data_IF_060060885365
#
_entry.id   IF_060060885365
#
_cell.length_a   1.000
_cell.length_b   1.000
_cell.length_c   1.000
_cell.angle_alpha   90.00
_cell.angle_beta   90.00
_cell.angle_gamma   90.00
#
_symmetry.space_group_name_H-M   'P 1'
#
loop_
_entity.id
_entity.type
_entity.pdbx_description
1 polymer ?
#
# COMPACT_ATOMS: atom_id res chain seq x y z
N UNK A 1 11.44 -17.73 -9.84
CA UNK A 1 13.34 -18.40 -11.07
C UNK A 1 13.92 -18.37 -9.91
N UNK A 2 14.46 -19.64 -9.71
CA UNK A 2 16.12 -19.00 -8.87
C UNK A 2 17.05 -18.99 -9.42
N UNK A 3 17.81 -18.12 -8.96
CA UNK A 3 19.17 -17.25 -9.80
C UNK A 3 18.98 -16.22 -10.29
N UNK A 4 18.05 -15.37 -10.34
CA UNK A 4 18.03 -14.16 -10.84
C UNK A 4 18.78 -12.96 -9.61
N UNK A 5 19.78 -12.84 -10.07
CA UNK A 5 20.56 -11.74 -9.49
C UNK A 5 20.00 -10.59 -9.11
N UNK A 6 20.03 -10.13 -8.35
CA UNK A 6 19.28 -9.32 -8.20
C UNK A 6 19.99 -7.64 -8.94
N UNK A 7 21.07 -7.52 -8.78
CA UNK A 7 21.51 -6.42 -10.16
C UNK A 7 21.46 -6.82 -11.35
N UNK A 8 21.36 -7.49 -11.86
CA UNK A 8 20.76 -7.92 -12.94
C UNK A 8 19.21 -7.22 -13.97
N UNK A 9 18.19 -7.30 -12.76
CA UNK A 9 16.95 -6.82 -12.97
C UNK A 9 16.91 -5.05 -12.60
N UNK A 10 17.96 -5.13 -11.32
CA UNK A 10 18.13 -3.16 -11.41
C UNK A 10 18.68 -2.73 -11.80
N UNK A 11 20.09 -3.45 -13.01
CA UNK A 11 20.45 -2.81 -14.03
C UNK A 11 19.61 -2.43 -15.03
N UNK A 12 18.75 -3.43 -15.76
CA UNK A 12 18.17 -3.08 -16.56
C UNK A 12 16.76 -1.95 -16.30
N UNK A 13 15.91 -1.54 -14.99
CA UNK A 13 15.63 -0.84 -14.21
C UNK A 13 16.52 1.03 -14.33
N UNK A 14 17.45 0.68 -14.47
CA UNK A 14 18.86 2.05 -13.90
C UNK A 14 19.16 2.48 -15.08
N UNK A 15 19.16 1.59 -16.55
CA UNK A 15 19.72 1.68 -17.78
C UNK A 15 18.34 2.36 -18.78
N UNK A 16 17.41 1.92 -18.43
CA UNK A 16 15.80 2.36 -19.00
C UNK A 16 15.81 4.24 -18.24
N UNK A 17 15.60 4.31 -17.11
CA UNK A 17 15.76 5.65 -16.20
C UNK A 17 16.40 6.39 -17.36
N UNK A 18 18.22 5.73 -17.18
CA UNK A 18 18.70 6.35 -17.79
C UNK A 18 18.92 7.17 -19.26
N UNK A 19 18.38 5.75 -20.08
CA UNK A 19 18.14 6.48 -21.52
C UNK A 19 16.76 7.13 -21.95
N UNK A 20 15.94 7.12 -20.72
CA UNK A 20 14.76 7.57 -21.07
C UNK A 20 13.67 6.77 -21.16
N UNK A 21 14.12 5.56 -21.89
CA UNK A 21 13.23 4.45 -22.06
C UNK A 21 12.19 3.84 -20.99
N UNK A 22 12.48 4.42 -19.99
CA UNK A 22 11.48 3.68 -19.02
C UNK A 22 10.10 4.04 -19.01
N UNK A 23 9.22 3.02 -19.06
CA UNK A 23 7.79 2.67 -19.66
C UNK A 23 7.03 3.80 -18.45
N UNK A 24 5.82 3.62 -19.36
CA UNK A 24 4.81 5.16 -18.63
C UNK A 24 3.95 4.11 -17.16
N UNK A 25 3.76 2.90 -17.18
CA UNK A 25 3.73 2.03 -16.35
C UNK A 25 4.42 0.76 -15.79
N UNK A 26 5.71 0.78 -15.00
CA UNK A 26 6.52 0.30 -14.28
C UNK A 26 5.98 -0.83 -13.15
N UNK A 27 5.65 -2.23 -13.57
CA UNK A 27 5.69 -2.79 -11.90
C UNK A 27 6.89 -3.51 -11.49
N UNK A 28 7.68 -3.34 -11.03
CA UNK A 28 8.55 -3.57 -9.98
C UNK A 28 8.33 -4.67 -8.82
N UNK A 29 8.66 -5.81 -8.51
CA UNK A 29 8.29 -7.04 -7.40
C UNK A 29 9.81 -7.25 -7.61
N UNK A 30 10.11 -6.97 -6.12
CA UNK A 30 11.19 -7.52 -5.65
C UNK A 30 10.99 -9.03 -5.48
N UNK A 31 12.94 -9.10 -5.66
CA UNK A 31 12.87 -10.67 -5.34
C UNK A 31 12.97 -11.41 -4.00
N UNK A 32 12.08 -12.23 -3.87
CA UNK A 32 12.33 -13.23 -2.64
C UNK A 32 13.37 -12.75 -1.74
N UNK A 33 14.04 -12.39 -1.47
CA UNK A 33 15.23 -11.95 -0.47
C UNK A 33 14.91 -10.53 0.03
N UNK A 34 14.26 -9.93 -1.31
CA UNK A 34 14.09 -8.67 -0.36
C UNK A 34 12.99 -7.63 -0.45
N UNK A 35 11.43 -8.64 -0.56
CA UNK A 35 10.54 -9.09 -0.70
C UNK A 35 9.82 -8.25 1.02
N UNK A 36 10.65 -8.46 1.77
CA UNK A 36 9.69 -8.32 3.12
C UNK A 36 8.85 -9.40 3.59
N UNK A 37 8.96 -10.32 2.64
CA UNK A 37 8.17 -11.38 3.31
C UNK A 37 8.87 -12.52 4.50
N UNK A 38 8.41 -12.70 5.33
CA UNK A 38 8.92 -13.75 6.84
C UNK A 38 9.61 -14.53 6.42
N UNK A 39 9.92 -15.39 5.44
CA UNK A 39 10.36 -16.43 5.50
C UNK A 39 12.18 -15.98 5.18
N UNK A 40 11.93 -15.75 3.24
CA UNK A 40 13.67 -15.66 2.82
C UNK A 40 13.84 -14.06 3.50
N UNK A 41 13.33 -13.06 3.73
CA UNK A 41 13.48 -11.42 3.69
C UNK A 41 13.42 -11.40 4.74
N UNK A 42 13.95 -9.55 5.02
CA UNK A 42 13.57 -9.05 6.29
C UNK A 42 12.91 -7.15 5.81
N UNK A 43 12.39 -6.96 6.79
CA UNK A 43 12.39 -5.52 6.55
C UNK A 43 13.77 -4.42 6.10
N UNK A 44 14.68 -4.47 6.89
CA UNK A 44 16.20 -4.11 6.17
C UNK A 44 16.41 -4.61 4.79
N UNK A 45 15.90 -5.53 4.63
CA UNK A 45 16.45 -5.85 3.13
C UNK A 45 15.57 -5.44 1.88
N UNK A 46 14.42 -5.21 2.96
CA UNK A 46 13.19 -4.68 1.48
C UNK A 46 13.22 -2.89 1.15
N UNK A 47 13.81 -2.23 2.57
CA UNK A 47 14.52 -1.11 2.65
C UNK A 47 15.63 -0.90 2.01
N UNK A 48 16.25 -1.49 1.85
CA UNK A 48 17.64 -1.41 0.78
C UNK A 48 17.18 -1.36 -0.68
N UNK A 49 16.19 -2.52 -0.93
CA UNK A 49 15.90 -2.37 -2.17
C UNK A 49 15.09 -1.28 -2.42
N UNK A 50 14.40 -0.68 -1.88
CA UNK A 50 13.49 0.77 -2.19
C UNK A 50 14.50 1.70 -2.08
N UNK A 51 15.21 1.84 -1.72
CA UNK A 51 16.26 2.97 -1.57
C UNK A 51 17.25 2.81 -2.76
N UNK A 52 17.36 1.61 -3.35
CA UNK A 52 18.32 1.45 -4.77
C UNK A 52 17.28 1.69 -6.18
N UNK A 53 15.93 1.56 -6.17
CA UNK A 53 14.98 2.09 -6.83
C UNK A 53 14.70 3.75 -6.74
N UNK A 54 14.67 4.07 -5.62
CA UNK A 54 14.98 5.82 -5.72
C UNK A 54 16.25 6.42 -6.26
N UNK A 55 17.11 6.13 -5.76
CA UNK A 55 18.54 6.06 -6.19
C UNK A 55 18.42 6.32 -7.58
N UNK A 56 17.72 5.42 -8.70
CA UNK A 56 18.07 5.03 -9.79
C UNK A 56 17.05 6.27 -10.59
N UNK A 57 15.41 6.33 -9.74
CA UNK A 57 15.14 7.41 -10.32
C UNK A 57 15.59 8.50 -10.13
N UNK A 58 15.42 9.15 -9.27
CA UNK A 58 16.22 10.22 -8.64
C UNK A 58 17.72 10.90 -9.41
N UNK A 59 18.64 9.70 -9.49
CA UNK A 59 19.92 10.32 -10.10
C UNK A 59 19.74 10.71 -11.73
N UNK A 60 17.97 10.49 -11.93
CA UNK A 60 18.05 11.38 -13.59
C UNK A 60 16.85 12.24 -13.51
N UNK A 61 16.95 13.51 -12.91
CA UNK A 61 16.05 14.60 -12.58
C UNK A 61 14.71 14.79 -13.95
N UNK A 62 15.10 14.38 -14.75
CA UNK A 62 13.53 14.73 -15.52
C UNK A 62 13.08 13.61 -15.82
N UNK A 63 13.65 12.58 -15.38
CA UNK A 63 12.88 11.37 -15.27
C UNK A 63 12.25 11.45 -13.87
N UNK A 64 12.57 11.92 -12.65
CA UNK A 64 12.32 12.00 -11.71
C UNK A 64 11.01 13.40 -11.64
N UNK A 65 11.17 14.33 -11.97
CA UNK A 65 10.44 15.33 -11.62
C UNK A 65 9.03 14.83 -12.35
N UNK A 66 8.50 13.41 -13.46
CA UNK A 66 7.29 13.21 -13.64
C UNK A 66 7.21 12.28 -13.29
N UNK A 67 7.69 11.35 -12.16
CA UNK A 67 7.20 10.30 -11.68
C UNK A 67 6.84 10.35 -10.74
N UNK A 68 5.53 9.14 -10.59
CA UNK A 68 5.00 8.56 -8.91
C UNK A 68 5.46 7.53 -8.97
N UNK A 69 5.84 7.02 -7.84
CA UNK A 69 6.48 5.91 -7.08
C UNK A 69 5.16 5.50 -6.21
N UNK A 70 4.40 4.68 -6.24
CA UNK A 70 3.83 3.83 -5.19
C UNK A 70 4.54 2.62 -4.69
N UNK A 71 5.09 2.67 -3.52
CA UNK A 71 5.24 1.21 -2.72
C UNK A 71 4.14 0.82 -1.81
N UNK A 72 4.10 -0.45 -2.36
CA UNK A 72 2.51 -1.05 -2.16
C UNK A 72 2.79 -2.32 -1.23
N UNK A 73 2.55 -3.01 -0.47
CA UNK A 73 1.98 -4.25 0.11
C UNK A 73 1.17 -5.10 0.05
N UNK A 74 1.17 -6.27 -0.55
CA UNK A 74 0.81 -6.93 -0.73
C UNK A 74 -0.12 -7.89 0.41
N UNK A 75 0.21 -7.73 1.77
CA UNK A 75 -0.72 -7.88 2.98
C UNK A 75 -0.13 -7.47 4.15
N UNK A 76 -0.53 -7.62 5.23
CA UNK A 76 -0.22 -6.92 6.65
C UNK A 76 0.74 -7.82 7.26
N UNK A 77 0.77 -8.35 7.62
CA UNK A 77 1.89 -9.27 8.62
C UNK A 77 1.33 -9.20 10.16
N UNK A 78 -0.32 -9.22 10.01
CA UNK A 78 -0.73 -9.12 11.45
C UNK A 78 -1.04 -8.03 11.64
N UNK A 79 -1.20 -6.96 10.99
CA UNK A 79 -1.08 -5.12 11.53
C UNK A 79 -2.84 -5.18 11.40
N UNK A 80 -3.04 -4.39 12.19
CA UNK A 80 -4.39 -3.45 12.17
C UNK A 80 -4.29 -2.34 12.08
N UNK A 81 -4.75 -1.45 11.62
CA UNK A 81 -5.22 0.12 11.86
C UNK A 81 -6.50 0.54 12.66
N UNK A 82 -6.37 1.63 13.40
CA UNK A 82 -7.12 2.44 14.37
C UNK A 82 -8.28 2.59 13.34
N UNK A 83 -8.99 2.33 11.90
CA UNK A 83 -9.97 2.46 11.56
C UNK A 83 -10.29 1.00 10.93
N UNK A 84 -11.58 0.80 11.41
CA UNK A 84 -12.11 0.05 10.51
C UNK A 84 -12.37 -0.20 9.22
N UNK A 85 -11.80 -1.25 8.62
CA UNK A 85 -12.03 -1.42 6.89
C UNK A 85 -13.42 -1.42 6.80
N UNK A 86 -13.85 -0.16 5.91
CA UNK A 86 -15.28 -1.07 4.88
C UNK A 86 -15.31 -1.80 4.69
N UNK A 87 -16.60 -2.03 4.67
CA UNK A 87 -17.11 -3.86 4.49
C UNK A 87 -19.04 -3.24 3.71
N UNK A 88 -19.08 -4.23 2.75
CA UNK A 88 -20.41 -4.59 2.73
C UNK A 88 -21.24 -4.93 3.62
N UNK A 89 -22.63 -4.82 3.53
CA UNK A 89 -23.42 -5.13 5.04
C UNK A 89 -22.99 -6.73 4.85
N UNK A 90 -22.66 -7.43 6.11
CA UNK A 90 -22.96 -8.67 6.30
C UNK A 90 -24.06 -9.15 6.23
N UNK A 91 -23.87 -10.62 6.93
CA UNK A 91 -25.07 -11.64 7.06
C UNK A 91 -25.75 -12.11 7.97
N UNK A 92 -26.38 -11.63 8.92
CA UNK A 92 -27.08 -11.79 10.12
C UNK A 92 -27.49 -13.88 10.12
N UNK A 93 -27.65 -14.19 11.55
CA UNK A 93 -27.89 -15.68 11.78
C UNK A 93 -29.00 -15.72 11.27
N UNK A 94 -30.05 -14.62 10.87
CA UNK A 94 -31.43 -14.74 10.72
C UNK A 94 -31.78 -14.41 8.86
N UNK A 95 -30.29 -14.57 7.82
CA UNK A 95 -29.99 -14.61 6.70
C UNK A 95 -30.50 -12.83 6.07
N UNK A 96 -30.11 -12.25 7.28
CA UNK A 96 -30.85 -10.56 7.23
C UNK A 96 -29.31 -9.69 6.44
N UNK A 97 -29.51 -8.79 6.13
CA UNK A 97 -28.15 -7.63 6.22
C UNK A 97 -28.16 -7.56 7.44
N UNK A 98 -26.81 -6.91 7.90
CA UNK A 98 -26.60 -6.84 9.65
C UNK A 98 -26.04 -5.48 9.40
N UNK A 99 -26.71 -4.42 8.43
CA UNK A 99 -25.82 -3.10 8.04
C UNK A 99 -27.10 -2.12 7.22
N UNK A 100 -26.46 -1.33 6.44
CA UNK A 100 -26.99 -0.45 6.06
C UNK A 100 -26.27 0.26 4.71
N UNK A 101 -27.14 0.11 3.56
CA UNK A 101 -26.05 0.10 2.27
C UNK A 101 -26.83 1.20 1.34
N UNK A 102 -26.56 2.15 0.83
CA UNK A 102 -27.27 3.06 -0.75
C UNK A 102 -27.20 2.21 -1.75
N UNK A 103 -26.22 0.95 -1.87
CA UNK A 103 -25.80 0.24 -3.37
C UNK A 103 -26.79 -0.97 -2.99
N UNK A 104 -27.60 -1.22 -4.43
CA UNK A 104 -27.88 -2.50 -4.68
C UNK A 104 -27.66 -3.92 -4.92
N UNK A 105 -28.15 -4.59 -4.81
CA UNK A 105 -27.64 -5.97 -4.08
C UNK A 105 -26.93 -6.49 -5.63
N UNK A 106 -27.28 -6.21 -6.77
CA UNK A 106 -26.23 -6.33 -7.68
C UNK A 106 -25.02 -5.63 -7.92
N UNK A 107 -24.74 -4.52 -7.19
CA UNK A 107 -23.43 -3.58 -6.79
C UNK A 107 -22.64 -4.65 -5.99
N UNK A 108 -23.13 -4.92 -4.97
CA UNK A 108 -22.53 -5.55 -4.10
C UNK A 108 -22.30 -6.95 -4.45
N UNK A 109 -22.98 -7.90 -4.79
CA UNK A 109 -22.78 -8.81 -5.71
C UNK A 109 -21.36 -9.27 -5.64
N UNK A 110 -20.43 -8.36 -6.13
CA UNK A 110 -18.84 -8.91 -5.64
C UNK A 110 -18.02 -8.99 -4.52
N UNK A 111 -18.74 -8.47 -3.89
CA UNK A 111 -18.32 -8.07 -2.42
C UNK A 111 -18.38 -9.27 -1.25
N UNK A 112 -19.42 -10.23 -1.61
CA UNK A 112 -19.48 -11.61 -0.85
C UNK A 112 -18.96 -12.97 -1.82
N UNK A 113 -18.60 -14.13 -0.52
CA UNK A 113 -18.36 -14.89 -0.98
C UNK A 113 -19.64 -15.90 -1.71
N UNK A 114 -19.76 -15.45 -3.16
CA UNK A 114 -20.62 -16.56 -4.13
C UNK A 114 -20.09 -17.25 -4.49
N UNK A 115 -19.07 -17.23 -5.04
CA UNK A 115 -18.41 -18.09 -6.05
C UNK A 115 -17.85 -19.22 -5.53
N UNK A 116 -17.14 -20.26 -6.26
CA UNK A 116 -16.63 -21.47 -5.48
C UNK A 116 -15.12 -21.27 -5.70
N UNK A 117 -13.99 -21.59 -5.49
CA UNK A 117 -12.43 -21.24 -6.00
C UNK A 117 -12.39 -22.18 -6.84
N UNK A 118 -11.85 -21.47 -8.18
CA UNK A 118 -10.91 -21.99 -9.17
C UNK A 118 -10.71 -23.64 -9.29
N UNK A 119 -10.95 -24.38 -10.26
CA UNK A 119 -10.46 -25.64 -10.50
C UNK A 119 -8.85 -25.99 -10.33
N UNK A 120 -8.69 -26.52 -9.27
CA UNK A 120 -7.28 -26.61 -9.64
C UNK A 120 -6.37 -26.17 -8.54
N UNK A 121 -6.83 -25.02 -7.79
CA UNK A 121 -6.57 -24.70 -6.69
C UNK A 121 -6.54 -25.45 -5.44
N UNK A 122 -5.17 -26.19 -5.22
CA UNK A 122 -5.28 -27.31 -4.08
C UNK A 122 -5.50 -26.97 -2.20
N UNK A 123 -5.47 -25.83 -2.52
CA UNK A 123 -5.59 -25.34 -0.88
C UNK A 123 -7.38 -25.01 -0.55
N UNK A 124 -7.88 -24.54 -1.86
CA UNK A 124 -9.02 -23.97 -1.24
C UNK A 124 -9.98 -24.70 -1.84
N UNK A 125 -10.07 -26.07 -1.90
CA UNK A 125 -10.72 -27.48 -2.11
C UNK A 125 -12.10 -27.20 -0.83
N UNK A 126 -11.72 -26.56 0.10
CA UNK A 126 -12.61 -26.90 0.95
C UNK A 126 -13.25 -25.72 1.86
N UNK A 127 -13.59 -24.55 0.44
CA UNK A 127 -14.36 -23.65 1.26
C UNK A 127 -15.24 -22.88 0.06
N UNK A 128 -16.40 -23.67 0.06
CA UNK A 128 -17.72 -23.33 -0.33
C UNK A 128 -18.08 -21.89 -0.50
N UNK A 129 -19.10 -21.70 -1.39
CA UNK A 129 -19.61 -20.25 -1.50
C UNK A 129 -20.12 -20.26 0.20
N UNK A 130 -20.58 -19.31 0.92
CA UNK A 130 -20.86 -19.05 2.06
C UNK A 130 -21.38 -17.58 2.53
N UNK A 131 -21.42 -16.47 1.18
CA UNK A 131 -22.30 -15.79 1.20
C UNK A 131 -21.54 -14.79 2.18
N UNK A 132 -20.64 -15.29 2.79
CA UNK A 132 -19.79 -14.08 3.85
C UNK A 132 -19.28 -12.97 2.92
N UNK A 133 -19.01 -11.67 3.34
CA UNK A 133 -18.35 -10.29 2.80
C UNK A 133 -16.71 -10.77 3.09
N UNK A 134 -15.98 -10.73 1.46
CA UNK A 134 -14.55 -10.56 1.63
C UNK A 134 -14.37 -9.33 2.70
N UNK A 135 -14.72 -8.30 2.22
CA UNK A 135 -14.02 -6.78 3.12
C UNK A 135 -12.94 -6.45 2.29
N UNK A 136 -12.06 -5.22 2.42
CA UNK A 136 -10.94 -5.22 1.95
C UNK A 136 -9.68 -5.83 3.04
N UNK A 137 -10.46 -6.44 3.96
CA UNK A 137 -9.16 -7.19 5.13
C UNK A 137 -8.40 -5.98 5.73
N UNK A 138 -7.30 -6.60 6.64
CA UNK A 138 -6.49 -5.75 7.29
C UNK A 138 -5.80 -4.71 6.57
N UNK A 139 -5.21 -3.83 7.61
CA UNK A 139 -4.02 -2.72 7.00
C UNK A 139 -2.88 -3.52 6.37
N UNK A 140 -2.67 -2.55 5.10
CA UNK A 140 -1.16 -2.62 4.68
C UNK A 140 -0.78 -1.35 4.66
N UNK A 141 0.44 -1.07 4.85
CA UNK A 141 1.07 -0.03 4.49
C UNK A 141 1.24 0.18 3.18
N UNK A 142 1.28 1.91 2.88
CA UNK A 142 1.32 2.34 1.42
C UNK A 142 2.24 3.78 1.53
N UNK A 143 3.23 3.76 0.84
CA UNK A 143 3.67 5.27 0.61
C UNK A 143 3.39 5.77 -0.11
N UNK A 144 3.43 6.96 -0.94
CA UNK A 144 3.16 7.66 -2.26
C UNK A 144 4.80 8.51 -2.27
N UNK A 145 5.69 8.44 -2.86
CA UNK A 145 6.23 9.16 -3.59
C UNK A 145 6.89 9.52 -4.84
N UNK A 146 6.72 11.18 -4.63
CA UNK A 146 6.94 11.86 -5.73
C UNK A 146 7.31 13.52 -5.35
N UNK A 147 7.58 14.32 -6.67
CA UNK A 147 7.42 15.65 -6.11
C UNK A 147 6.32 16.56 -5.94
N UNK A 148 4.90 15.33 -6.17
CA UNK A 148 3.79 16.38 -5.98
C UNK A 148 2.93 16.02 -4.70
N UNK A 149 3.68 14.82 -3.77
CA UNK A 149 3.31 13.78 -2.98
C UNK A 149 4.16 14.81 -1.66
N UNK A 150 5.21 15.57 -2.04
CA UNK A 150 6.48 15.62 -1.18
C UNK A 150 6.25 16.35 -0.03
N UNK A 151 6.47 15.81 1.53
CA UNK A 151 6.22 16.61 2.60
C UNK A 151 5.60 16.17 4.27
N UNK A 152 5.77 14.49 4.13
CA UNK A 152 5.32 13.74 4.61
C UNK A 152 3.86 13.76 5.31
N UNK A 153 3.29 13.81 4.58
CA UNK A 153 2.08 14.30 4.71
C UNK A 153 1.33 12.54 5.69
N UNK A 154 0.54 12.22 5.40
CA UNK A 154 -0.67 11.21 5.93
C UNK A 154 -1.80 11.77 5.52
N UNK A 155 -2.85 10.38 4.41
CA UNK A 155 -3.52 10.72 3.71
C UNK A 155 -4.45 9.67 4.88
N UNK A 156 -5.85 9.80 5.09
CA UNK A 156 -6.50 9.30 5.77
C UNK A 156 -7.49 8.93 5.54
N UNK A 157 -7.93 8.96 4.14
CA UNK A 157 -8.96 8.41 2.86
C UNK A 157 -8.74 6.57 3.07
N UNK A 158 -9.79 6.44 3.34
CA UNK A 158 -9.84 5.05 3.03
C UNK A 158 -9.40 4.56 1.25
N UNK A 159 -8.27 3.86 1.44
CA UNK A 159 -8.25 2.96 -0.14
C UNK A 159 -7.82 1.45 0.04
N UNK A 160 -7.46 0.72 -0.96
CA UNK A 160 -7.15 -0.45 -1.40
C UNK A 160 -6.73 -0.70 -2.71
N UNK A 161 -5.95 -2.07 -2.62
CA UNK A 161 -4.89 -2.49 -3.51
C UNK A 161 -5.48 -1.98 -5.05
N UNK A 162 -7.28 -1.79 -5.04
CA UNK A 162 -7.84 -1.49 -6.68
C UNK A 162 -7.46 0.25 -6.35
N UNK A 163 -7.03 0.95 -5.51
CA UNK A 163 -6.87 2.62 -5.74
C UNK A 163 -5.53 2.82 -6.63
N UNK A 164 -4.28 1.98 -7.00
CA UNK A 164 -3.43 2.04 -7.77
C UNK A 164 -4.08 2.37 -9.01
N UNK A 165 -4.75 1.09 -9.24
CA UNK A 165 -5.30 0.74 -10.86
C UNK A 165 -6.53 1.96 -11.06
N UNK A 166 -7.20 2.31 -10.56
CA UNK A 166 -8.05 3.52 -10.36
C UNK A 166 -7.28 4.78 -10.33
N UNK A 167 -6.10 5.21 -10.01
CA UNK A 167 -5.09 5.82 -10.47
C UNK A 167 -4.54 5.98 -12.13
N UNK A 168 -4.30 4.42 -12.10
CA UNK A 168 -3.80 4.38 -13.72
C UNK A 168 -5.37 4.83 -14.22
N UNK A 169 -6.20 4.47 -13.84
CA UNK A 169 -7.49 4.84 -14.93
C UNK A 169 -7.96 6.74 -14.95
N UNK A 170 -7.57 7.09 -14.07
CA UNK A 170 -7.58 8.52 -13.83
C UNK A 170 -6.66 8.91 -14.64
N UNK A 171 -5.35 8.80 -14.86
CA UNK A 171 -4.01 9.15 -15.28
C UNK A 171 -3.95 8.74 -17.29
N UNK A 172 -4.69 7.92 -17.63
CA UNK A 172 -4.63 7.52 -19.02
C UNK A 172 -6.41 6.84 -19.62
N UNK A 173 -7.08 7.60 -18.96
CA UNK A 173 -9.00 7.41 -19.50
C UNK A 173 -9.26 6.31 -19.51
N UNK A 174 -8.56 5.15 -18.71
CA UNK A 174 -9.08 4.00 -18.99
C UNK A 174 -9.94 3.35 -18.02
N UNK A 175 -10.57 2.45 -18.19
CA UNK A 175 -11.46 1.83 -17.50
C UNK A 175 -11.18 0.12 -16.57
N UNK A 176 -10.89 0.16 -15.47
CA UNK A 176 -11.05 -1.43 -14.93
C UNK A 176 -12.36 -2.08 -15.17
N UNK A 177 -13.25 -2.76 -15.79
CA UNK A 177 -14.64 -3.13 -15.35
C UNK A 177 -14.47 -4.58 -14.11
N UNK A 178 -13.91 -4.54 -13.93
CA UNK A 178 -14.10 -5.69 -12.50
C UNK A 178 -13.35 -4.88 -11.22
N UNK A 179 -13.38 -3.54 -11.07
CA UNK A 179 -13.60 -2.95 -9.76
C UNK A 179 -14.76 -2.93 -9.49
N UNK A 180 -15.24 -3.31 -8.50
CA UNK A 180 -16.46 -3.41 -8.12
C UNK A 180 -17.56 -1.94 -7.82
N UNK A 181 -18.74 -1.56 -7.62
CA UNK A 181 -19.34 -0.58 -7.34
C UNK A 181 -19.11 -0.21 -5.68
N UNK A 182 -19.31 -0.95 -5.12
CA UNK A 182 -18.76 -0.91 -3.85
C UNK A 182 -17.19 -0.43 -3.81
N UNK A 183 -16.19 -0.51 -4.38
CA UNK A 183 -14.94 -0.45 -3.85
C UNK A 183 -14.31 1.09 -4.39
N UNK A 184 -15.22 1.19 -5.61
CA UNK A 184 -15.55 2.45 -6.09
C UNK A 184 -16.50 3.90 -5.24
N UNK A 185 -17.02 3.14 -4.76
CA UNK A 185 -17.60 4.06 -3.29
C UNK A 185 -16.53 4.14 -2.55
N UNK A 186 -16.28 3.32 -2.08
CA UNK A 186 -15.52 3.42 -0.60
C UNK A 186 -14.28 4.10 -0.51
N UNK A 187 -13.38 3.38 -1.22
CA UNK A 187 -12.13 3.37 -1.59
C UNK A 187 -11.91 4.85 -2.80
N UNK A 188 -10.54 5.70 -2.17
CA UNK A 188 -10.12 6.31 -2.95
C UNK A 188 -9.66 6.30 -4.32
N UNK A 189 -8.93 6.74 -4.97
CA UNK A 189 -8.39 6.77 -6.05
C UNK A 189 -6.68 7.13 -6.41
N UNK A 190 -6.20 7.54 -4.85
CA UNK A 190 -5.05 8.63 -4.48
C UNK A 190 -4.39 9.65 -5.13
N UNK A 191 -5.66 10.16 -6.38
CA UNK A 191 -5.41 11.42 -6.38
C UNK A 191 -5.16 12.94 -5.32
N UNK A 192 -6.02 12.34 -4.28
CA UNK A 192 -6.06 13.04 -2.95
C UNK A 192 -5.07 13.32 -2.18
N UNK A 193 -3.51 12.29 -2.47
CA UNK A 193 -2.42 12.31 -2.41
C UNK A 193 -1.57 13.28 -2.98
N UNK A 194 -1.71 14.09 -3.86
CA UNK A 194 -0.99 14.60 -5.08
C UNK A 194 -1.41 16.17 -4.67
N UNK A 195 -0.63 17.44 -4.74
CA UNK A 195 -0.67 18.13 -5.23
C UNK A 195 0.17 19.02 -6.42
N UNK A 196 -0.77 18.16 -7.91
CA UNK A 196 -0.01 18.14 -9.07
C UNK A 196 0.02 20.00 -9.62
N UNK A 197 -1.01 21.24 -9.07
CA UNK A 197 -0.49 21.96 -9.12
C UNK A 197 1.09 22.71 -8.45
N UNK A 198 1.43 22.38 -7.32
CA UNK A 198 2.88 22.87 -6.87
C UNK A 198 3.27 21.60 -6.61
N UNK A 199 4.24 21.40 -7.22
CA UNK A 199 5.46 20.13 -6.77
C UNK A 199 6.38 20.95 -6.38
N UNK A 200 6.84 20.33 -5.20
CA UNK A 200 7.92 20.40 -4.30
C UNK A 200 9.29 20.74 -5.19
N UNK A 201 10.10 21.02 -5.34
CA UNK A 201 11.33 21.17 -5.59
C UNK A 201 12.45 21.29 -4.85
N UNK A 202 12.24 21.41 -3.65
CA UNK A 202 12.79 20.99 -2.40
C UNK A 202 14.00 20.38 -2.82
N UNK A 203 15.62 20.37 -2.48
CA UNK A 203 16.37 19.35 -2.48
C UNK A 203 15.86 18.11 -1.88
N UNK A 204 16.49 17.17 -2.07
CA UNK A 204 15.95 15.99 -1.40
C UNK A 204 17.22 15.86 -0.33
N UNK A 205 16.54 15.42 0.50
CA UNK A 205 17.46 15.33 2.16
C UNK A 205 18.35 14.18 1.97
N UNK A 206 19.23 14.25 2.45
CA UNK A 206 20.05 13.15 2.58
C UNK A 206 19.36 12.38 3.78
N UNK A 207 19.39 11.28 3.55
CA UNK A 207 18.26 10.09 4.39
C UNK A 207 19.66 9.67 5.40
N UNK A 208 19.19 9.64 6.67
CA UNK A 208 20.17 9.07 7.46
C UNK A 208 19.70 7.41 7.97
N UNK A 209 21.24 6.58 8.03
CA UNK A 209 20.51 5.60 8.50
C UNK A 209 20.81 4.21 6.85
N UNK A 210 21.55 5.24 5.76
CA UNK A 210 21.41 4.40 4.60
C UNK A 210 22.09 2.88 5.34
N UNK A 211 22.08 2.16 4.27
CA UNK A 211 22.75 0.73 4.51
C UNK A 211 23.15 0.04 3.12
N UNK A 212 24.84 -0.18 3.37
CA UNK A 212 24.85 -1.01 2.19
C UNK A 212 24.43 -2.42 2.11
N UNK A 213 24.61 -3.45 0.78
CA UNK A 213 23.78 -4.14 0.53
C UNK A 213 24.24 -5.56 1.47
N UNK A 214 25.85 -5.52 2.06
CA UNK A 214 26.50 -6.29 3.34
C UNK A 214 25.82 -5.62 4.65
N UNK A 215 25.72 -4.60 5.05
CA UNK A 215 24.86 -4.37 5.87
C UNK A 215 23.71 -4.80 6.49
N UNK A 216 22.70 -4.61 5.33
CA UNK A 216 21.59 -5.29 5.18
C UNK A 216 21.13 -6.77 5.42
N UNK A 217 22.37 -7.25 4.27
CA UNK A 217 22.10 -8.59 4.81
C UNK A 217 23.01 -9.31 5.72
N UNK A 218 23.78 -8.66 6.69
CA UNK A 218 23.71 -9.19 8.39
C UNK A 218 23.19 -8.71 9.02
N UNK A 219 22.04 -7.52 8.78
CA UNK A 219 21.37 -7.42 10.07
C UNK A 219 19.94 -8.72 9.99
N UNK A 220 20.02 -8.85 8.85
CA UNK A 220 19.03 -9.61 8.44
C UNK A 220 19.47 -11.22 8.71
N UNK A 221 20.75 -11.56 8.80
CA UNK A 221 20.93 -12.72 9.70
C UNK A 221 20.78 -12.62 10.75
N UNK A 222 21.33 -11.75 11.12
CA UNK A 222 21.01 -11.34 12.49
C UNK A 222 19.52 -11.25 13.62
N UNK A 223 18.55 -10.86 12.51
CA UNK A 223 17.41 -11.07 13.02
C UNK A 223 16.52 -12.18 13.01
N UNK A 224 17.43 -13.14 11.80
CA UNK A 224 16.88 -14.24 12.11
C UNK A 224 15.93 -15.02 13.36
N UNK A 225 14.51 -15.75 12.99
CA UNK A 225 13.95 -15.81 14.24
C UNK A 225 14.11 -17.93 13.74
N UNK A 226 13.92 -18.59 14.66
CA UNK A 226 13.42 -19.83 14.42
C UNK A 226 12.73 -20.30 13.59
N UNK A 227 12.20 -20.65 12.41
CA UNK A 227 11.27 -21.37 11.90
C UNK A 227 10.91 -22.71 12.12
N UNK A 228 11.94 -23.54 12.31
CA UNK A 228 11.75 -25.18 12.21
C UNK A 228 12.44 -25.59 13.63
N UNK A 229 12.63 -24.96 14.75
CA UNK A 229 12.94 -25.23 15.87
C UNK A 229 14.73 -25.57 15.84
N UNK A 230 15.20 -25.88 14.68
CA UNK A 230 16.42 -26.05 14.74
C UNK A 230 17.53 -25.30 14.53
N UNK A 231 17.31 -24.28 14.02
CA UNK A 231 17.97 -23.06 13.66
C UNK A 231 17.69 -22.39 14.97
N UNK A 232 18.97 -21.64 15.95
CA UNK A 232 18.62 -20.51 17.18
C UNK A 232 18.99 -19.42 16.86
N UNK A 233 17.45 -18.88 16.81
CA UNK A 233 17.51 -17.36 16.26
C UNK A 233 17.58 -16.65 17.56
N UNK A 234 18.42 -15.00 17.51
CA UNK A 234 18.24 -14.42 19.28
C UNK A 234 16.70 -13.98 19.36
N UNK A 235 16.15 -14.56 19.98
CA UNK A 235 14.38 -13.72 20.32
C UNK A 235 15.16 -12.49 20.76
N UNK A 236 14.70 -11.23 20.08
CA UNK A 236 14.87 -10.09 20.16
C UNK A 236 13.73 -10.05 21.53
N UNK A 237 13.92 -9.92 22.90
CA UNK A 237 12.69 -9.70 23.98
C UNK A 237 11.73 -8.50 23.39
N UNK A 238 10.85 -8.50 23.60
CA UNK A 238 10.11 -7.55 23.62
C UNK A 238 9.74 -7.10 24.55
N UNK A 239 9.73 -5.48 24.74
CA UNK A 239 9.83 -4.23 25.82
C UNK A 239 9.24 -5.10 26.76
N UNK A 240 9.29 -5.01 28.44
CA UNK A 240 8.24 -5.67 29.45
C UNK A 240 7.03 -4.51 28.99
N UNK A 241 7.26 -3.33 28.66
CA UNK A 241 5.56 -2.65 28.58
C UNK A 241 6.14 -1.64 26.76
N UNK A 242 5.96 -2.41 25.82
CA UNK A 242 5.92 -2.14 24.57
C UNK A 242 4.95 -0.59 25.02
N UNK A 243 5.34 0.51 24.52
CA UNK A 243 4.83 1.60 23.74
C UNK A 243 4.51 2.18 22.45
N UNK A 244 3.24 1.82 22.15
CA UNK A 244 2.93 2.46 20.53
C UNK A 244 3.75 3.79 20.25
N UNK A 245 4.34 3.74 19.06
CA UNK A 245 5.05 4.99 18.65
C UNK A 245 3.89 5.86 18.45
N UNK A 246 4.49 7.17 18.68
CA UNK A 246 3.41 8.61 18.58
C UNK A 246 3.78 9.14 17.72
N UNK A 247 2.90 9.41 17.12
CA UNK A 247 3.07 10.67 15.92
C UNK A 247 4.29 11.84 16.43
N UNK A 248 4.74 12.45 15.71
CA UNK A 248 5.69 13.47 16.81
C UNK A 248 4.66 14.98 16.23
N UNK A 249 4.75 15.32 17.16
CA UNK A 249 3.55 16.51 17.30
C UNK A 249 4.56 17.46 17.37
N UNK A 250 4.23 19.06 16.51
CA UNK A 250 5.04 20.23 16.47
C UNK A 250 6.02 20.28 15.41
N UNK A 251 6.46 19.47 15.07
CA UNK A 251 7.82 19.15 13.85
C UNK A 251 7.10 19.25 12.42
N UNK A 252 5.97 19.47 12.10
CA UNK A 252 5.49 19.25 10.64
C UNK A 252 4.82 20.97 10.26
N UNK A 253 5.01 21.48 9.54
CA UNK A 253 3.90 22.88 9.25
C UNK A 253 2.76 22.41 9.02
N UNK A 254 1.71 23.16 9.50
CA UNK A 254 0.46 23.45 9.04
C UNK A 254 0.10 23.36 7.45
N UNK A 255 -0.45 22.24 6.81
CA UNK A 255 -0.56 22.68 5.59
C UNK A 255 -1.42 21.97 5.09
N UNK A 256 -2.35 22.53 3.87
CA UNK A 256 -3.50 22.22 3.54
C UNK A 256 -3.39 20.63 3.04
N UNK A 257 -4.52 19.69 3.16
CA UNK A 257 -4.13 18.73 2.80
C UNK A 257 -4.01 18.14 1.08
N UNK A 258 -3.80 17.75 0.11
CA UNK A 258 -3.71 17.74 -1.10
C UNK A 258 -5.15 17.76 -1.68
N UNK A 259 -6.03 17.00 -0.88
CA UNK A 259 -7.10 17.29 -1.23
C UNK A 259 -8.34 18.30 -1.36
N UNK A 260 -8.13 18.71 -0.04
CA UNK A 260 -8.78 20.06 -0.07
C UNK A 260 -8.61 20.97 -1.46
N UNK A 261 -7.83 21.13 -1.79
CA UNK A 261 -7.29 21.34 -3.24
C UNK A 261 -8.25 21.32 -4.58
N UNK A 262 -8.72 19.88 -3.88
CA UNK A 262 -9.44 19.11 -5.67
C UNK A 262 -11.24 19.58 -4.83
N UNK A 263 -11.81 20.38 -5.48
CA UNK A 263 -13.13 20.89 -5.40
C UNK A 263 -14.00 20.21 -6.00
N UNK A 264 -13.95 18.77 -6.77
CA UNK A 264 -15.26 18.67 -7.50
C UNK A 264 -16.01 17.55 -6.96
N UNK A 265 -17.20 17.88 -6.97
CA UNK A 265 -18.34 17.26 -6.59
C UNK A 265 -18.13 15.59 -6.26
N UNK A 266 -17.44 15.10 -6.67
CA UNK A 266 -16.96 13.25 -6.29
C UNK A 266 -16.10 13.40 -5.20
N UNK A 267 -15.15 13.94 -5.38
CA UNK A 267 -14.24 14.16 -4.15
C UNK A 267 -15.43 14.06 -2.99
N UNK A 268 -15.79 14.89 -2.56
CA UNK A 268 -16.86 15.71 -1.62
C UNK A 268 -17.67 14.46 -1.45
N UNK A 269 -18.64 13.81 -1.76
CA UNK A 269 -19.13 12.63 -1.84
C UNK A 269 -18.68 11.42 -0.73
N UNK A 270 -16.79 11.13 -0.78
CA UNK A 270 -15.82 10.04 -0.81
C UNK A 270 -15.37 10.69 1.18
N UNK A 271 -15.88 12.13 1.29
CA UNK A 271 -14.76 12.94 1.94
C UNK A 271 -15.95 12.91 3.20
N UNK A 272 -17.41 12.97 2.96
CA UNK A 272 -18.48 13.51 3.93
C UNK A 272 -18.71 12.50 4.69
N UNK A 273 -18.30 10.69 3.75
CA UNK A 273 -17.93 9.38 4.94
C UNK A 273 -17.20 9.50 5.43
N UNK A 274 -15.66 9.94 5.49
CA UNK A 274 -14.84 9.89 6.43
C UNK A 274 -14.44 10.98 7.20
N UNK A 275 -14.80 12.00 7.12
CA UNK A 275 -14.55 12.82 8.44
C UNK A 275 -15.49 13.12 9.18
N UNK A 276 -16.87 12.57 9.01
CA UNK A 276 -17.73 12.01 10.36
C UNK A 276 -17.33 11.18 11.22
N UNK A 277 -16.60 9.89 10.80
CA UNK A 277 -16.32 8.93 11.42
C UNK A 277 -15.08 9.30 12.16
N UNK A 278 -14.50 10.28 11.53
CA UNK A 278 -13.38 10.53 12.45
C UNK A 278 -13.29 11.30 13.58
N UNK A 279 -13.89 12.49 13.79
CA UNK A 279 -14.58 13.36 14.57
C UNK A 279 -15.52 12.86 15.86
N UNK A 280 -16.24 11.75 15.69
CA UNK A 280 -17.29 11.25 15.85
C UNK A 280 -17.04 10.37 17.53
N UNK A 281 -15.49 9.88 17.40
CA UNK A 281 -14.53 8.99 18.26
C UNK A 281 -13.29 9.89 19.08
N UNK A 282 -13.33 10.69 19.28
CA UNK A 282 -12.70 11.66 20.54
C UNK A 282 -13.38 12.52 21.27
N UNK A 283 -14.31 12.37 21.72
CA UNK A 283 -15.17 13.13 22.88
C UNK A 283 -14.45 12.12 24.21
#
# INVERSE_FOLDING_TARGET
MPGANVDEYLNTFRNDVKSGRLPQVSWIVAPATYSEHPGPSSPVQGAWYIQEVLDALTAVPEVWSKTVLFINFDENDGFFDHYPSPAAPSIDANQKPAGKTTLSDAQLAFEYHNYPAPPGTSKQKNYPPDGRVFGPGKRVPMYVVSPWSRGGWVNSQAFDHTSVLRFIEARFGVQEPNISPFRRAVCGDLTSAFNFANPNGETLPTLAGRKSLDEANQLSKSQEFEADGKTKRPKVPLPLNPQLPRQATGTRPSRALPYELHTSARANACLLYTSDAADEGLG
#
